data_IF_268623432517
#
_entry.id   IF_268623432517
#
_cell.length_a   1.000
_cell.length_b   1.000
_cell.length_c   1.000
_cell.angle_alpha   90.00
_cell.angle_beta   90.00
_cell.angle_gamma   90.00
#
_symmetry.space_group_name_H-M   'P 1'
#
loop_
_entity.id
_entity.type
_entity.pdbx_description
1 polymer ?
#
# COMPACT_ATOMS: atom_id res chain seq x y z
N UNK A 1 31.51 -34.05 -24.98
CA UNK A 1 31.16 -32.24 -24.39
C UNK A 1 30.07 -32.56 -24.43
N UNK A 2 29.70 -32.22 -22.68
CA UNK A 2 28.13 -31.87 -22.27
C UNK A 2 27.60 -30.44 -22.61
N UNK A 3 26.39 -30.89 -23.49
CA UNK A 3 26.33 -29.32 -24.05
C UNK A 3 24.89 -28.97 -22.96
N UNK A 4 25.28 -28.11 -22.12
CA UNK A 4 24.23 -27.80 -21.20
C UNK A 4 23.52 -26.51 -21.66
N UNK A 5 22.36 -26.91 -22.30
CA UNK A 5 21.62 -26.19 -22.92
C UNK A 5 20.76 -25.28 -21.62
N UNK A 6 21.32 -23.77 -21.46
CA UNK A 6 21.01 -22.54 -20.65
C UNK A 6 19.30 -22.61 -20.74
N UNK A 7 18.42 -23.37 -20.16
CA UNK A 7 17.06 -23.12 -19.85
C UNK A 7 16.50 -21.61 -19.67
N UNK A 8 16.26 -20.90 -20.60
CA UNK A 8 15.88 -19.58 -20.59
C UNK A 8 14.42 -19.57 -20.04
N UNK A 9 14.68 -19.27 -18.47
CA UNK A 9 13.67 -18.80 -17.58
C UNK A 9 12.56 -17.50 -18.43
N UNK A 10 11.45 -17.67 -18.98
CA UNK A 10 10.59 -16.70 -19.81
C UNK A 10 9.76 -16.43 -18.60
N UNK A 11 9.95 -15.12 -18.05
CA UNK A 11 9.27 -14.85 -17.08
C UNK A 11 8.00 -13.77 -17.79
N UNK A 12 7.00 -14.78 -17.66
CA UNK A 12 5.61 -14.18 -18.24
C UNK A 12 5.23 -12.88 -16.84
N UNK A 13 5.04 -11.70 -17.36
CA UNK A 13 4.66 -10.78 -16.53
C UNK A 13 3.01 -10.19 -17.31
N UNK A 14 2.22 -10.60 -16.32
CA UNK A 14 0.91 -9.85 -16.21
C UNK A 14 0.63 -8.80 -15.32
N UNK A 15 0.45 -7.96 -15.77
CA UNK A 15 -0.81 -6.66 -14.97
C UNK A 15 -1.91 -7.10 -14.86
N UNK A 16 -2.36 -6.92 -13.59
CA UNK A 16 -3.39 -7.32 -13.18
C UNK A 16 -3.83 -5.58 -12.11
N UNK A 17 -4.82 -5.48 -11.86
CA UNK A 17 -5.20 -4.40 -10.68
C UNK A 17 -5.63 -4.65 -9.84
N UNK A 18 -5.14 -4.19 -8.32
CA UNK A 18 -5.94 -4.70 -7.31
C UNK A 18 -6.50 -3.23 -6.65
N UNK A 19 -7.61 -3.11 -6.15
CA UNK A 19 -8.55 -1.83 -5.63
C UNK A 19 -7.75 -1.87 -4.28
N UNK A 20 -7.61 -0.33 -4.36
CA UNK A 20 -7.16 0.74 -3.30
C UNK A 20 -7.51 1.21 -2.62
N UNK A 21 -7.45 2.37 -1.62
CA UNK A 21 -8.13 3.34 -0.74
C UNK A 21 -6.97 4.66 -1.28
N UNK A 22 -7.63 5.78 -1.48
CA UNK A 22 -6.68 6.84 -2.20
C UNK A 22 -7.00 8.09 -1.45
N UNK A 23 -6.12 9.01 -0.80
CA UNK A 23 -6.05 10.07 -0.42
C UNK A 23 -4.97 10.79 -0.97
N UNK A 24 -6.01 11.52 -2.38
CA UNK A 24 -5.46 12.23 -3.57
C UNK A 24 -5.37 13.67 -2.97
N UNK A 25 -4.59 14.48 -3.31
CA UNK A 25 -4.42 16.40 -3.26
C UNK A 25 -5.85 16.51 -4.08
N UNK A 26 -5.89 15.64 -5.25
CA UNK A 26 -6.77 16.53 -6.42
C UNK A 26 -7.84 15.96 -6.05
N UNK A 27 -8.37 14.93 -4.95
CA UNK A 27 -9.60 14.49 -5.13
C UNK A 27 -10.47 15.43 -3.37
N UNK A 28 -11.73 15.39 -3.63
CA UNK A 28 -12.72 16.29 -2.57
C UNK A 28 -12.71 15.33 -1.38
N UNK A 29 -12.59 13.88 -1.98
CA UNK A 29 -12.86 12.72 -1.01
C UNK A 29 -12.02 11.78 -1.16
N UNK A 30 -11.65 11.05 -0.25
CA UNK A 30 -10.99 9.56 -0.11
C UNK A 30 -11.86 8.37 -1.17
N UNK A 31 -11.54 8.24 -1.82
CA UNK A 31 -11.79 7.26 -3.01
C UNK A 31 -11.43 5.85 -3.00
N UNK A 32 -11.88 4.80 -3.70
CA UNK A 32 -11.17 3.49 -4.01
C UNK A 32 -10.67 3.72 -5.64
N UNK A 33 -9.83 3.04 -6.19
CA UNK A 33 -8.96 3.16 -7.26
C UNK A 33 -8.87 1.69 -7.53
N UNK A 34 -8.40 1.50 -8.57
CA UNK A 34 -7.31 0.30 -9.41
C UNK A 34 -5.87 0.56 -9.30
N UNK A 35 -5.20 -0.23 -8.37
CA UNK A 35 -3.90 0.09 -8.53
C UNK A 35 -3.11 -1.03 -9.47
N UNK A 36 -2.80 -0.97 -10.61
CA UNK A 36 -2.20 -1.69 -11.00
C UNK A 36 -1.18 -2.73 -10.36
N UNK A 37 -0.39 -3.51 -10.63
CA UNK A 37 -0.20 -4.92 -10.00
C UNK A 37 0.65 -5.87 -10.88
N UNK A 38 2.07 -5.56 -11.26
CA UNK A 38 2.99 -6.52 -11.82
C UNK A 38 3.00 -7.54 -10.70
N UNK A 39 2.97 -9.53 -11.54
CA UNK A 39 2.98 -10.57 -10.86
C UNK A 39 4.01 -10.62 -11.28
N UNK A 40 4.85 -11.23 -10.11
CA UNK A 40 6.46 -11.61 -10.71
C UNK A 40 5.72 -13.19 -10.48
N UNK A 41 5.81 -14.05 -11.80
CA UNK A 41 5.87 -15.50 -12.42
C UNK A 41 7.41 -16.08 -11.79
N UNK A 42 7.95 -15.85 -10.50
CA UNK A 42 8.99 -16.14 -10.56
C UNK A 42 9.02 -17.78 -9.79
N UNK A 43 9.52 -18.77 -11.11
CA UNK A 43 9.57 -20.23 -10.60
C UNK A 43 8.57 -21.10 -11.15
N UNK A 44 8.64 -22.37 -11.33
CA UNK A 44 7.43 -23.14 -12.13
C UNK A 44 6.58 -23.74 -10.82
N UNK A 45 7.27 -22.92 -9.71
CA UNK A 45 6.29 -24.18 -8.31
C UNK A 45 5.33 -23.93 -8.02
N UNK A 46 3.93 -24.56 -8.24
CA UNK A 46 2.78 -24.66 -8.07
C UNK A 46 2.44 -23.94 -7.32
N UNK A 47 3.15 -24.78 -5.50
CA UNK A 47 2.78 -24.18 -4.41
C UNK A 47 3.22 -22.62 -4.02
N UNK A 48 3.57 -22.19 -4.67
CA UNK A 48 4.52 -20.76 -4.44
C UNK A 48 3.02 -19.30 -5.37
N UNK A 49 2.12 -18.79 -4.23
CA UNK A 49 1.61 -18.15 -4.41
C UNK A 49 2.24 -16.98 -5.62
N UNK A 50 1.68 -16.33 -6.44
CA UNK A 50 2.73 -15.41 -7.26
C UNK A 50 2.67 -14.20 -6.50
N UNK A 51 3.59 -13.33 -6.26
CA UNK A 51 4.05 -11.93 -5.78
C UNK A 51 3.45 -11.09 -6.43
N UNK A 52 2.22 -9.84 -6.14
CA UNK A 52 2.04 -9.15 -6.96
C UNK A 52 3.07 -7.82 -6.16
N UNK A 53 3.62 -7.14 -6.82
CA UNK A 53 4.34 -5.80 -6.74
C UNK A 53 3.34 -4.83 -7.10
N UNK A 54 2.74 -3.75 -6.49
CA UNK A 54 2.01 -2.86 -6.53
C UNK A 54 2.69 -1.41 -7.20
N UNK A 55 2.25 -1.39 -8.51
CA UNK A 55 2.58 -0.05 -9.17
C UNK A 55 1.97 1.46 -9.20
N UNK A 56 2.35 1.41 -7.51
CA UNK A 56 1.63 2.60 -6.95
C UNK A 56 1.64 4.40 -7.40
N UNK A 57 3.45 4.26 -8.33
CA UNK A 57 3.39 5.67 -8.64
C UNK A 57 2.34 6.33 -9.92
N UNK A 58 1.61 5.28 -10.78
CA UNK A 58 0.47 5.83 -11.44
C UNK A 58 -0.58 6.25 -11.10
N UNK A 59 -0.48 6.82 -9.68
CA UNK A 59 -1.48 7.76 -8.53
C UNK A 59 -1.24 7.99 -7.92
N UNK A 60 0.22 8.95 -8.13
CA UNK A 60 0.71 10.22 -7.69
C UNK A 60 1.00 10.90 -8.69
N UNK A 61 -0.04 12.52 -8.38
CA UNK A 61 0.04 13.03 -9.37
C UNK A 61 1.75 13.92 -10.03
N UNK A 62 2.74 13.97 -9.11
CA UNK A 62 3.85 14.56 -9.09
C UNK A 62 5.24 13.78 -9.27
N UNK A 63 4.99 12.74 -10.24
CA UNK A 63 6.14 11.73 -10.59
C UNK A 63 7.01 12.12 -11.16
N UNK A 64 7.06 13.56 -11.45
CA UNK A 64 8.24 14.31 -11.49
C UNK A 64 9.28 15.05 -10.83
N UNK A 65 8.61 14.99 -9.84
CA UNK A 65 9.11 16.00 -8.74
C UNK A 65 9.62 15.27 -7.33
N UNK A 66 9.39 13.92 -7.27
CA UNK A 66 10.20 13.12 -6.31
C UNK A 66 9.46 11.14 -6.71
N UNK A 67 10.25 10.76 -6.90
CA UNK A 67 10.31 9.88 -7.96
C UNK A 67 10.42 8.26 -6.90
N UNK A 68 10.71 8.41 -5.56
CA UNK A 68 11.10 7.43 -4.39
C UNK A 68 9.91 7.37 -3.71
N UNK A 69 9.05 6.46 -3.70
CA UNK A 69 7.71 5.68 -3.05
C UNK A 69 8.10 5.20 -1.73
N UNK A 70 7.49 5.34 -0.43
CA UNK A 70 8.31 4.67 0.38
C UNK A 70 6.65 4.08 1.03
N UNK A 71 7.00 3.18 1.66
CA UNK A 71 5.86 2.25 2.17
C UNK A 71 6.44 1.78 3.47
N UNK A 72 5.07 1.61 4.24
CA UNK A 72 4.81 0.87 5.90
C UNK A 72 3.62 0.21 5.96
N UNK A 73 3.88 -1.42 6.64
CA UNK A 73 2.64 -1.91 7.27
C UNK A 73 2.02 -0.94 8.27
N UNK A 74 0.62 -1.13 8.74
CA UNK A 74 -0.09 -0.94 9.90
C UNK A 74 -0.99 -2.20 9.68
N UNK A 75 -0.82 -2.87 11.16
CA UNK A 75 -1.74 -3.78 11.56
C UNK A 75 -2.76 -3.26 12.98
N UNK A 76 -4.18 -3.60 12.18
CA UNK A 76 -5.02 -2.82 13.17
C UNK A 76 -5.86 -4.04 13.71
N UNK A 77 -5.71 -4.16 14.90
CA UNK A 77 -6.21 -5.17 16.21
C UNK A 77 -7.69 -4.57 16.69
N UNK A 78 -9.22 -5.14 16.07
CA UNK A 78 -10.24 -4.69 16.00
C UNK A 78 -11.35 -5.59 16.55
N UNK A 79 -11.75 -5.72 17.83
CA UNK A 79 -12.50 -6.44 18.30
C UNK A 79 -11.61 -7.90 18.50
N UNK A 80 -12.02 -9.24 17.84
CA UNK A 80 -11.05 -9.87 17.76
C UNK A 80 -10.62 -10.50 16.36
N UNK A 81 -10.34 -9.57 15.50
CA UNK A 81 -9.97 -9.43 14.14
C UNK A 81 -8.86 -8.62 13.74
N UNK A 82 -7.68 -8.78 13.15
CA UNK A 82 -6.45 -8.62 12.93
C UNK A 82 -6.97 -8.17 10.88
N UNK A 83 -6.09 -6.96 10.72
CA UNK A 83 -6.33 -6.69 9.50
C UNK A 83 -5.28 -5.76 9.03
N UNK A 84 -4.68 -5.97 8.38
CA UNK A 84 -3.01 -6.08 7.68
C UNK A 84 -3.25 -4.84 6.61
N UNK A 85 -2.55 -3.32 6.21
CA UNK A 85 -2.72 -2.63 5.72
C UNK A 85 -1.15 -2.74 4.90
N UNK A 86 -1.10 -1.91 3.81
CA UNK A 86 0.69 -1.26 3.39
C UNK A 86 0.48 0.18 3.18
N UNK A 87 0.75 1.08 3.49
CA UNK A 87 0.56 2.38 2.92
C UNK A 87 2.00 3.37 2.36
N UNK A 88 1.10 3.61 1.10
CA UNK A 88 2.42 3.99 0.24
C UNK A 88 2.52 5.69 0.24
N UNK A 89 3.48 6.68 0.50
CA UNK A 89 3.51 7.41 0.31
C UNK A 89 4.62 8.00 -0.34
N UNK A 90 4.67 9.25 -0.72
CA UNK A 90 5.88 10.21 -1.20
C UNK A 90 6.51 10.94 -0.17
N UNK A 91 7.90 11.12 0.27
CA UNK A 91 8.50 12.13 1.12
C UNK A 91 8.44 13.27 -0.16
N UNK A 92 8.13 14.71 0.59
CA UNK A 92 8.45 15.68 0.14
C UNK A 92 7.71 17.03 1.16
N UNK A 93 8.65 17.98 0.75
CA UNK A 93 8.39 19.50 0.90
C UNK A 93 7.65 19.92 0.28
N UNK A 94 7.48 19.35 -1.14
CA UNK A 94 7.38 20.73 -2.16
C UNK A 94 5.98 19.78 -2.39
N UNK A 95 5.41 18.88 -2.41
CA UNK A 95 4.36 18.62 -2.39
C UNK A 95 2.97 19.28 -1.64
N UNK A 96 1.69 19.07 -2.77
CA UNK A 96 0.59 20.09 -2.45
C UNK A 96 0.48 19.16 -1.08
N UNK A 97 -0.47 20.60 -0.05
CA UNK A 97 -1.18 19.58 1.22
C UNK A 97 -2.04 18.58 0.89
N UNK A 98 -2.15 17.39 1.43
CA UNK A 98 -3.16 16.66 1.35
C UNK A 98 -4.24 16.86 2.48
N UNK A 99 -5.35 17.28 1.05
CA UNK A 99 -6.87 17.81 2.46
C UNK A 99 -7.63 16.81 3.44
N UNK A 100 -7.14 15.62 3.46
CA UNK A 100 -7.64 14.45 4.10
C UNK A 100 -6.66 14.73 5.20
N UNK A 101 -5.68 14.86 4.92
CA UNK A 101 -4.23 14.80 6.54
C UNK A 101 -4.28 15.88 6.94
N UNK A 102 -4.00 15.70 8.02
CA UNK A 102 -3.69 16.85 9.07
C UNK A 102 -2.14 17.03 8.85
N UNK A 103 -1.62 18.21 8.26
CA UNK A 103 -0.17 18.35 7.90
C UNK A 103 0.63 17.25 7.05
N UNK A 104 -0.20 16.43 6.01
CA UNK A 104 -0.03 15.45 4.94
C UNK A 104 0.29 16.32 4.08
N UNK A 105 1.87 15.91 3.68
CA UNK A 105 1.77 16.35 2.07
C UNK A 105 1.85 15.45 0.78
N UNK A 106 2.07 15.55 -0.21
CA UNK A 106 1.27 14.78 -1.35
C UNK A 106 0.19 13.49 -0.91
N UNK A 107 0.07 12.71 -2.59
CA UNK A 107 -0.95 11.53 -2.14
C UNK A 107 -0.54 10.28 -1.44
N UNK A 108 -1.93 9.93 -0.80
CA UNK A 108 -1.38 8.73 0.16
C UNK A 108 -2.60 7.80 -0.08
N UNK A 109 -1.58 6.44 -0.80
CA UNK A 109 -2.11 4.49 -1.10
C UNK A 109 -2.24 3.86 -0.15
N UNK A 110 -3.17 3.56 0.08
CA UNK A 110 -3.75 2.25 0.86
C UNK A 110 -3.69 1.05 0.32
N UNK A 111 -3.56 -0.03 0.81
CA UNK A 111 -3.45 -1.38 0.16
C UNK A 111 -3.63 -2.58 1.14
N UNK A 112 -4.95 -3.20 0.79
CA UNK A 112 -5.40 -4.52 1.85
C UNK A 112 -3.89 -5.33 2.04
N UNK A 113 -3.50 -6.51 2.95
CA UNK A 113 -2.23 -7.07 2.68
C UNK A 113 -3.08 -8.35 3.38
N UNK A 114 -3.46 -9.25 3.07
CA UNK A 114 -3.42 -10.59 2.54
C UNK A 114 -3.49 -11.15 4.37
N UNK A 115 -4.44 -11.69 5.09
CA UNK A 115 -4.52 -12.27 6.25
C UNK A 115 -3.26 -13.76 6.45
N UNK A 116 -3.18 -14.65 5.20
CA UNK A 116 -3.02 -15.79 5.09
C UNK A 116 -1.28 -15.53 5.03
N UNK A 117 -0.85 -14.53 3.91
CA UNK A 117 0.08 -13.99 3.59
C UNK A 117 0.72 -12.73 3.95
N UNK A 118 1.72 -11.68 5.04
CA UNK A 118 2.11 -10.43 5.17
C UNK A 118 2.84 -9.70 3.81
N UNK A 119 3.35 -10.56 3.06
CA UNK A 119 4.11 -9.79 1.43
C UNK A 119 2.87 -9.70 0.69
N UNK A 120 1.84 -10.22 0.64
CA UNK A 120 0.59 -10.42 -0.57
C UNK A 120 -0.48 -9.30 -0.18
N UNK A 121 -0.22 -8.58 -1.32
CA UNK A 121 -1.44 -7.56 -1.67
C UNK A 121 -2.63 -8.23 -2.11
N UNK A 122 -4.19 -7.62 -1.36
CA UNK A 122 -5.13 -8.24 -1.87
C UNK A 122 -5.90 -6.72 -2.37
N UNK A 123 -7.12 -7.81 -2.77
CA UNK A 123 -8.32 -6.70 -3.35
C UNK A 123 -8.69 -5.94 -2.01
N UNK A 124 -8.66 -4.46 -2.10
CA UNK A 124 -9.82 -3.99 -0.64
C UNK A 124 -11.34 -4.05 -1.02
N UNK A 125 -12.02 -4.42 0.00
CA UNK A 125 -13.57 -4.84 -0.30
C UNK A 125 -14.26 -3.53 0.27
N UNK A 126 -15.41 -3.19 -0.47
CA UNK A 126 -15.95 -2.03 -0.11
C UNK A 126 -15.99 -1.40 0.99
N UNK A 127 -16.37 -2.88 1.91
CA UNK A 127 -16.30 -2.95 3.62
C UNK A 127 -15.26 -2.16 4.54
N UNK A 128 -13.84 -2.54 3.39
CA UNK A 128 -12.81 -1.73 3.94
C UNK A 128 -12.75 -0.44 3.85
N UNK A 129 -13.48 0.55 3.65
CA UNK A 129 -13.54 1.95 3.52
C UNK A 129 -13.34 2.48 4.99
N UNK A 130 -14.15 1.44 6.00
CA UNK A 130 -14.10 2.32 7.23
C UNK A 130 -12.65 2.35 8.32
N UNK A 131 -12.37 1.17 8.02
CA UNK A 131 -11.36 0.45 8.37
C UNK A 131 -9.86 1.12 7.90
N UNK A 132 -10.15 1.59 6.62
CA UNK A 132 -8.86 2.28 6.25
C UNK A 132 -8.61 3.72 6.36
N UNK A 133 -9.86 4.47 6.17
CA UNK A 133 -9.79 5.82 6.30
C UNK A 133 -9.65 5.23 7.97
N UNK A 134 -9.42 4.90 9.11
CA UNK A 134 -9.28 4.83 10.41
C UNK A 134 -7.71 4.81 10.41
N UNK A 135 -7.01 3.73 9.58
CA UNK A 135 -6.06 3.27 9.20
C UNK A 135 -4.80 4.55 9.12
N UNK A 136 -5.44 5.53 7.75
CA UNK A 136 -4.76 6.58 7.60
C UNK A 136 -4.79 8.11 8.59
N UNK A 137 -6.23 7.96 9.69
CA UNK A 137 -6.65 8.79 10.94
C UNK A 137 -5.40 8.23 11.96
N UNK A 138 -4.77 6.83 11.58
CA UNK A 138 -4.17 6.70 12.74
C UNK A 138 -2.51 6.79 12.11
N UNK A 139 -2.39 6.74 10.99
CA UNK A 139 -0.63 6.78 10.49
C UNK A 139 -0.24 8.54 10.64
N UNK A 140 -1.35 9.17 10.57
CA UNK A 140 -0.64 10.51 10.01
C UNK A 140 0.45 11.66 10.51
N UNK A 141 0.24 11.19 12.02
CA UNK A 141 1.49 11.62 12.86
C UNK A 141 2.65 11.31 12.37
N UNK A 142 2.91 9.59 12.22
CA UNK A 142 3.98 9.09 11.77
C UNK A 142 4.73 9.82 10.52
N UNK A 143 3.17 10.00 9.26
CA UNK A 143 4.04 10.43 7.79
C UNK A 143 4.53 11.77 8.00
N UNK A 144 3.52 12.84 8.63
CA UNK A 144 4.00 13.83 9.49
C UNK A 144 5.61 14.40 9.93
N UNK A 145 6.09 13.28 10.85
CA UNK A 145 6.99 13.25 11.44
C UNK A 145 8.30 12.84 10.17
N UNK A 146 7.82 12.04 9.26
CA UNK A 146 8.78 11.45 8.18
C UNK A 146 8.85 12.12 7.23
N UNK A 147 8.03 13.14 6.57
CA UNK A 147 8.06 14.23 5.62
C UNK A 147 8.81 15.43 6.56
N UNK A 148 9.21 15.79 7.94
CA UNK A 148 9.81 16.71 8.42
C UNK A 148 10.79 16.95 8.21
N UNK A 149 11.37 18.48 8.01
CA UNK A 149 13.21 18.20 7.71
C UNK A 149 14.09 17.54 8.29
N UNK A 150 14.00 17.06 9.62
CA UNK A 150 14.56 16.29 10.56
C UNK A 150 14.71 15.16 10.20
N UNK A 151 15.63 14.19 9.98
CA UNK A 151 15.14 12.66 8.87
C UNK A 151 14.96 11.65 10.38
N UNK A 152 13.33 11.36 10.44
CA UNK A 152 12.65 10.37 10.80
C UNK A 152 12.68 9.33 10.11
N UNK A 153 13.36 8.00 10.27
CA UNK A 153 12.96 6.30 9.68
C UNK A 153 10.92 6.63 9.97
N UNK A 154 10.82 5.90 8.10
CA UNK A 154 8.99 5.27 8.56
C UNK A 154 9.90 4.38 9.30
N UNK A 155 8.41 3.64 10.45
CA UNK A 155 8.41 2.16 11.03
C UNK A 155 8.20 1.22 10.04
N UNK A 156 9.07 0.51 10.35
CA UNK A 156 8.01 -0.92 9.27
C UNK A 156 7.07 -1.43 9.37
N UNK A 157 6.53 -1.35 10.88
CA UNK A 157 4.86 -2.13 10.98
C UNK A 157 4.50 -0.83 12.01
N UNK A 158 3.16 -0.60 12.06
CA UNK A 158 2.28 0.30 13.14
C UNK A 158 1.51 -0.36 13.65
N UNK A 159 1.16 -0.51 14.94
CA UNK A 159 0.39 -1.44 15.35
C UNK A 159 -0.60 -0.55 16.03
N UNK A 160 -2.35 -0.65 15.61
CA UNK A 160 -3.14 0.23 16.08
C UNK A 160 -4.03 -0.65 16.41
N UNK A 161 -4.81 -0.47 17.73
CA UNK A 161 -6.08 -1.21 18.63
C UNK A 161 -7.29 -0.15 18.73
N UNK A 162 -8.02 -0.73 18.20
CA UNK A 162 -9.58 -0.14 17.88
C UNK A 162 -10.93 -1.30 18.51
N UNK A 163 -11.49 -0.74 19.98
CA UNK A 163 -11.70 -1.82 20.96
C UNK A 163 -12.96 -2.34 20.47
N UNK A 164 -13.87 -1.68 19.22
CA UNK A 164 -14.99 -2.47 18.34
C UNK A 164 -14.19 -3.07 16.90
N UNK A 165 -14.87 -4.16 16.59
CA UNK A 165 -15.23 -4.56 15.47
C UNK A 165 -15.71 -3.53 14.50
N UNK A 166 -15.20 -3.20 13.31
CA UNK A 166 -15.63 -2.27 11.94
C UNK A 166 -16.74 -3.25 11.40
N UNK A 167 -18.04 -2.53 11.39
CA UNK A 167 -19.29 -3.19 10.85
C UNK A 167 -18.91 -3.32 9.02
N UNK A 168 -19.35 -4.72 9.17
CA UNK A 168 -19.38 -5.38 7.78
C UNK A 168 -18.24 -6.06 7.34
N UNK A 169 -16.92 -5.71 8.12
CA UNK A 169 -15.84 -6.84 7.78
C UNK A 169 -16.48 -8.42 8.50
N UNK A 170 -16.68 -8.68 7.26
CA UNK A 170 -16.76 -10.16 7.34
C UNK A 170 -15.73 -11.07 7.54
#
# INVERSE_FOLDING_TARGET
MVNTRKQVTVHRCTIKSLRSRHFSTTHQTPCFAFTPTQIELRNPDPALKPKRRPLVEAHFSDEARQPFIHDFRVKVKHGRKVSNFCVFLRRGKTLDLNPHGNGIVGDVVLMRVSKADPDMLVNMRSTDKKIADFVFAQSQLRICRFQEPQRTRLPKELVVEHDRAFPGLA
#
